data_IF_203763074524
#
_entry.id   IF_203763074524
#
_cell.length_a   1.000
_cell.length_b   1.000
_cell.length_c   1.000
_cell.angle_alpha   90.00
_cell.angle_beta   90.00
_cell.angle_gamma   90.00
#
_symmetry.space_group_name_H-M   'P 1'
#
loop_
_entity.id
_entity.type
_entity.pdbx_description
1 polymer ?
#
# COMPACT_ATOMS: atom_id res chain seq x y z
N UNK A 1 16.56 1.54 -9.70
CA UNK A 1 15.96 0.78 -9.01
C UNK A 1 14.97 1.91 -8.20
N UNK A 2 14.12 1.35 -7.83
CA UNK A 2 13.60 2.04 -6.34
C UNK A 2 12.35 3.01 -6.50
N UNK A 3 11.71 3.51 -7.36
CA UNK A 3 10.30 4.05 -7.17
C UNK A 3 9.05 3.05 -6.99
N UNK A 4 8.87 2.48 -8.61
CA UNK A 4 7.71 1.30 -7.88
C UNK A 4 7.57 0.37 -7.25
N UNK A 5 8.73 -0.34 -6.78
CA UNK A 5 9.16 -0.97 -5.27
C UNK A 5 8.28 -0.47 -4.22
N UNK A 6 8.36 1.16 -3.61
CA UNK A 6 8.27 1.65 -2.58
C UNK A 6 6.22 1.66 -2.82
N UNK A 7 6.33 2.18 -3.69
CA UNK A 7 4.89 2.28 -3.74
C UNK A 7 3.68 1.17 -3.93
N UNK A 8 4.46 -0.07 -4.90
CA UNK A 8 3.49 -1.30 -5.03
C UNK A 8 3.57 -1.72 -3.11
N UNK A 9 4.64 -1.58 -2.74
CA UNK A 9 4.87 -2.14 -1.06
C UNK A 9 3.43 -1.50 -0.32
N UNK A 10 3.40 -0.59 -0.39
CA UNK A 10 2.93 0.64 0.42
C UNK A 10 0.93 0.54 0.24
N UNK A 11 1.13 0.38 -1.77
CA UNK A 11 -0.42 -0.52 -1.80
C UNK A 11 -0.93 -1.61 -1.45
N UNK A 12 0.10 -2.60 -0.89
CA UNK A 12 -0.17 -4.07 -0.29
C UNK A 12 -0.28 -3.77 0.96
N UNK A 13 0.50 -2.97 2.00
CA UNK A 13 0.32 -2.60 3.41
C UNK A 13 -1.28 -2.17 3.30
N UNK A 14 -1.81 -0.99 2.56
CA UNK A 14 -3.02 -0.52 2.52
C UNK A 14 -4.13 -1.64 2.45
N UNK A 15 -3.94 -2.76 1.56
CA UNK A 15 -4.60 -3.89 1.44
C UNK A 15 -4.71 -4.88 2.64
N UNK A 16 -3.50 -4.81 2.76
CA UNK A 16 -3.64 -5.69 4.20
C UNK A 16 -4.66 -4.81 5.79
N UNK A 17 -4.10 -3.80 6.08
CA UNK A 17 -5.28 -3.19 6.99
C UNK A 17 -6.61 -3.10 6.48
N UNK A 18 -7.07 -3.04 5.29
CA UNK A 18 -8.11 -3.17 4.85
C UNK A 18 -8.67 -5.19 4.78
N UNK A 19 -7.90 -6.28 5.63
CA UNK A 19 -8.37 -7.00 5.12
C UNK A 19 -9.06 -7.83 6.65
N UNK A 20 -9.23 -7.19 7.18
CA UNK A 20 -10.71 -7.64 8.45
C UNK A 20 -12.06 -6.64 7.93
N UNK A 21 -12.20 -5.86 6.82
CA UNK A 21 -12.99 -5.19 6.24
C UNK A 21 -13.09 -3.65 7.08
N UNK A 22 -12.59 -3.19 7.98
CA UNK A 22 -12.67 -2.11 8.95
C UNK A 22 -10.99 -1.96 8.83
N UNK A 23 -10.42 -0.81 8.54
CA UNK A 23 -9.19 0.47 9.16
C UNK A 23 -9.42 1.02 10.38
N UNK A 24 -8.82 0.67 10.92
CA UNK A 24 -8.82 1.95 12.69
C UNK A 24 -7.89 2.51 12.28
N UNK A 25 -8.17 3.79 13.21
CA UNK A 25 -7.77 4.89 13.04
C UNK A 25 -5.89 4.40 13.80
N UNK A 26 -5.87 3.92 13.64
CA UNK A 26 -4.60 2.78 14.84
C UNK A 26 -3.80 2.56 12.92
N UNK A 27 -4.39 1.97 12.34
CA UNK A 27 -3.80 1.34 11.42
C UNK A 27 -3.32 2.24 10.20
N UNK A 28 -4.44 3.14 10.22
CA UNK A 28 -4.20 5.04 9.82
C UNK A 28 -3.23 5.61 9.77
N UNK A 29 -2.78 5.30 11.53
CA UNK A 29 -1.55 6.29 11.88
C UNK A 29 -0.16 5.56 11.58
N UNK A 30 -0.15 4.48 11.54
CA UNK A 30 0.95 3.44 11.43
C UNK A 30 1.40 3.65 9.82
N UNK A 31 0.07 3.26 8.72
CA UNK A 31 0.31 3.20 7.79
C UNK A 31 0.94 5.06 7.29
N UNK A 32 0.39 6.09 8.00
CA UNK A 32 0.64 7.99 8.13
C UNK A 32 2.39 8.20 8.46
N UNK A 33 2.84 7.06 9.32
CA UNK A 33 4.13 6.79 10.14
C UNK A 33 4.96 6.09 8.30
N UNK A 34 5.16 5.36 7.99
CA UNK A 34 5.38 4.78 6.82
C UNK A 34 5.07 5.42 5.66
N UNK A 35 4.08 6.44 5.17
CA UNK A 35 4.33 7.39 4.50
C UNK A 35 5.57 8.17 4.41
N UNK A 36 5.64 8.47 5.79
CA UNK A 36 6.51 9.74 6.22
C UNK A 36 8.03 8.87 6.13
N UNK A 37 8.11 8.15 6.31
CA UNK A 37 9.81 7.53 5.95
C UNK A 37 10.02 7.02 4.86
N UNK A 38 8.87 6.75 4.00
CA UNK A 38 9.30 6.29 2.70
C UNK A 38 9.60 7.57 1.57
N UNK A 39 9.18 8.87 2.10
CA UNK A 39 9.51 10.31 1.79
C UNK A 39 8.47 10.13 0.43
N UNK A 40 7.34 10.03 -0.06
CA UNK A 40 6.27 9.76 -0.77
C UNK A 40 5.92 11.64 -1.32
N UNK A 41 5.92 11.61 -2.70
CA UNK A 41 5.59 12.48 -3.20
C UNK A 41 3.79 12.82 -3.01
N UNK A 42 3.97 14.20 -3.30
CA UNK A 42 2.36 14.37 -2.83
C UNK A 42 1.49 13.74 -4.31
N UNK A 43 1.66 13.18 -5.40
CA UNK A 43 0.96 12.28 -6.20
C UNK A 43 0.68 11.25 -5.10
N UNK A 44 1.85 10.48 -4.57
CA UNK A 44 2.04 9.50 -4.67
C UNK A 44 1.02 9.25 -3.32
N UNK A 45 1.11 10.15 -2.96
CA UNK A 45 -0.07 10.37 -1.25
C UNK A 45 -0.92 10.22 -1.61
N UNK A 46 -1.89 11.17 -2.73
CA UNK A 46 -2.81 11.34 -3.62
C UNK A 46 -3.29 9.63 -3.87
N UNK A 47 -2.43 8.81 -4.59
CA UNK A 47 -3.00 7.16 -4.77
C UNK A 47 -3.11 6.32 -3.57
N UNK A 48 -2.52 6.37 -3.20
CA UNK A 48 -2.56 6.21 -1.59
C UNK A 48 -4.10 6.39 -0.63
N UNK A 49 -4.07 7.39 -0.39
CA UNK A 49 -5.23 8.39 -0.08
C UNK A 49 -6.71 7.45 -0.71
N UNK A 50 -6.56 7.02 -2.03
CA UNK A 50 -7.58 6.71 -2.73
C UNK A 50 -7.70 4.90 -2.31
N UNK A 51 -6.84 4.27 -1.68
CA UNK A 51 -6.58 3.01 -1.85
C UNK A 51 -6.92 3.07 -0.20
N UNK A 52 -6.62 3.52 0.74
CA UNK A 52 -6.94 4.11 2.22
C UNK A 52 -8.50 4.47 2.15
N UNK A 53 -9.35 4.98 1.03
CA UNK A 53 -10.65 5.39 0.85
C UNK A 53 -11.68 4.29 0.73
N UNK A 54 -11.58 3.21 0.07
CA UNK A 54 -12.27 2.14 0.30
C UNK A 54 -11.36 1.05 -0.24
N UNK A 55 -11.64 -0.01 0.31
CA UNK A 55 -11.05 -1.81 0.57
C UNK A 55 -10.93 -1.81 -1.23
N UNK A 56 -9.76 -2.54 -1.81
CA UNK A 56 -9.91 -3.15 -3.47
C UNK A 56 -10.32 -4.58 -3.30
N UNK A 57 -11.09 -4.63 -4.22
CA UNK A 57 -11.47 -6.08 -4.53
C UNK A 57 -10.42 -7.23 -4.03
N UNK A 58 -10.93 -8.34 -4.02
CA UNK A 58 -9.81 -9.31 -3.74
C UNK A 58 -8.93 -9.52 -4.53
N UNK A 59 -9.19 -9.59 -5.88
CA UNK A 59 -8.84 -9.99 -6.85
C UNK A 59 -7.26 -8.79 -7.10
N UNK A 60 -7.65 -7.45 -6.92
CA UNK A 60 -6.97 -6.79 -7.19
C UNK A 60 -5.53 -6.51 -5.84
N UNK A 61 -6.17 -7.01 -4.81
CA UNK A 61 -5.08 -7.37 -3.84
C UNK A 61 -4.17 -8.52 -4.11
N UNK A 62 -5.06 -9.76 -4.57
CA UNK A 62 -4.26 -10.65 -5.25
C UNK A 62 -3.04 -10.30 -5.93
N UNK A 63 -3.41 -9.20 -7.20
CA UNK A 63 -2.41 -8.86 -8.00
C UNK A 63 -1.39 -7.97 -7.81
N UNK A 64 -1.80 -6.86 -6.50
CA UNK A 64 -0.36 -6.49 -5.99
C UNK A 64 0.16 -7.38 -5.10
N UNK A 65 -0.27 -8.37 -4.47
CA UNK A 65 0.45 -9.27 -3.79
C UNK A 65 1.71 -10.22 -4.23
N UNK A 66 1.06 -10.54 -5.66
CA UNK A 66 1.98 -11.30 -6.64
C UNK A 66 2.65 -10.34 -7.32
N UNK A 67 2.55 -9.06 -7.48
CA UNK A 67 3.57 -8.00 -8.32
C UNK A 67 4.58 -7.99 -7.13
N UNK A 68 4.01 -7.99 -6.04
CA UNK A 68 5.54 -7.67 -4.55
C UNK A 68 6.50 -8.36 -4.69
N UNK A 69 5.79 -9.57 -4.78
CA UNK A 69 6.95 -11.08 -4.32
C UNK A 69 7.74 -10.93 -5.89
N UNK A 70 6.91 -10.86 -7.00
CA UNK A 70 8.01 -11.03 -8.18
C UNK A 70 8.99 -9.69 -8.10
N UNK A 71 8.23 -8.14 -7.65
CA UNK A 71 9.49 -7.40 -7.29
C UNK A 71 10.64 -7.70 -6.52
N UNK A 72 10.12 -8.19 -5.22
CA UNK A 72 11.19 -8.79 -4.32
C UNK A 72 11.78 -9.95 -4.76
N UNK A 73 11.48 -10.73 -5.72
CA UNK A 73 12.20 -11.80 -5.79
C UNK A 73 12.92 -11.37 -7.30
N UNK A 74 12.87 -10.59 -7.13
CA UNK A 74 13.62 -10.05 -8.94
C UNK A 74 15.05 -9.32 -8.03
N UNK A 75 15.43 -9.06 -6.58
CA UNK A 75 16.14 -8.32 -6.37
C UNK A 75 17.38 -9.28 -6.21
#
# INVERSE_FOLDING_TARGET
MSYFKKLTFLKVLTTIAWADGEVTQSELNILKSFYRKFNLDKDELAELKHYLAAPVSKKEQKELYDQLIHELDSS
#
